data_IF_892010004711
#
_entry.id   IF_892010004711
#
_cell.length_a   1.000
_cell.length_b   1.000
_cell.length_c   1.000
_cell.angle_alpha   90.00
_cell.angle_beta   90.00
_cell.angle_gamma   90.00
#
_symmetry.space_group_name_H-M   'P 1'
#
loop_
_entity.id
_entity.type
_entity.pdbx_description
1 polymer ?
#
# COMPACT_ATOMS: atom_id res chain seq x y z
N UNK A 1 -11.32 0.57 -6.56
CA UNK A 1 -11.98 0.29 -5.26
C UNK A 1 -11.46 1.23 -4.08
N UNK A 2 -12.27 1.74 -3.32
CA UNK A 2 -11.78 2.70 -2.17
C UNK A 2 -10.90 2.71 -1.29
N UNK A 3 -9.67 3.65 -1.10
CA UNK A 3 -9.05 3.45 -0.20
C UNK A 3 -9.17 3.15 1.01
N UNK A 4 -10.30 3.54 1.94
CA UNK A 4 -11.17 3.68 3.03
C UNK A 4 -11.60 2.22 3.12
N UNK A 5 -12.05 1.69 1.67
CA UNK A 5 -12.70 -0.17 1.65
C UNK A 5 -11.58 -1.00 2.56
N UNK A 6 -10.54 -0.40 1.86
CA UNK A 6 -8.86 -1.87 1.96
C UNK A 6 -8.58 -1.45 3.42
N UNK A 7 -8.99 0.18 4.11
CA UNK A 7 -8.40 0.12 5.74
C UNK A 7 -9.26 -0.83 5.99
N UNK A 8 -10.88 -0.68 6.08
CA UNK A 8 -11.82 -1.43 7.15
C UNK A 8 -11.63 -2.94 7.17
N UNK A 9 -11.11 -3.34 5.33
CA UNK A 9 -10.91 -4.96 5.34
C UNK A 9 -9.80 -5.79 5.70
N UNK A 10 -8.60 -4.56 5.78
CA UNK A 10 -7.63 -5.16 7.20
C UNK A 10 -7.62 -4.62 8.36
N UNK A 11 -7.90 -3.69 8.72
CA UNK A 11 -7.89 -3.10 10.39
C UNK A 11 -9.24 -2.43 10.74
N UNK A 12 -10.17 -3.29 10.19
CA UNK A 12 -11.55 -3.04 10.93
C UNK A 12 -12.23 -1.72 10.77
N UNK A 13 -11.40 -0.62 10.43
CA UNK A 13 -11.53 0.76 10.64
C UNK A 13 -11.16 1.71 9.57
N UNK A 14 -11.62 2.67 9.02
CA UNK A 14 -10.81 3.55 7.98
C UNK A 14 -9.54 5.06 9.18
N UNK A 15 -9.86 4.54 10.29
CA UNK A 15 -8.95 5.69 11.28
C UNK A 15 -8.15 4.86 12.44
N UNK A 16 -7.28 4.58 11.48
CA UNK A 16 -5.60 3.50 11.93
C UNK A 16 -4.94 4.17 13.05
N UNK A 17 -5.82 5.68 14.11
CA UNK A 17 -4.75 6.19 14.67
C UNK A 17 -5.48 5.72 16.16
N UNK A 18 -6.87 4.60 16.08
CA UNK A 18 -7.19 3.59 17.40
C UNK A 18 -6.77 2.28 17.09
N UNK A 19 -5.90 1.96 16.38
CA UNK A 19 -5.39 0.65 15.94
C UNK A 19 -4.61 0.25 16.63
N UNK A 20 -4.18 -1.08 17.34
CA UNK A 20 -2.94 -1.38 18.51
C UNK A 20 -1.91 -1.87 17.45
N UNK A 21 -0.43 -1.52 18.04
CA UNK A 21 0.46 -2.13 17.22
C UNK A 21 0.08 -3.28 16.50
N UNK A 22 -0.18 -4.58 17.54
CA UNK A 22 -0.32 -5.70 17.11
C UNK A 22 -1.52 -6.21 16.13
N UNK A 23 -2.47 -5.22 15.97
CA UNK A 23 -3.52 -5.20 14.72
C UNK A 23 -3.44 -4.82 13.93
N UNK A 24 -2.31 -3.55 14.08
CA UNK A 24 -1.35 -3.09 12.73
C UNK A 24 -0.52 -3.91 12.12
N UNK A 25 0.22 -4.66 12.57
CA UNK A 25 1.10 -5.36 11.93
C UNK A 25 0.09 -6.90 11.93
N UNK A 26 -0.82 -7.24 12.09
CA UNK A 26 -1.59 -8.38 11.62
C UNK A 26 -2.40 -7.69 10.29
N UNK A 27 -2.92 -6.33 9.81
CA UNK A 27 -3.40 -6.28 8.89
C UNK A 27 -2.51 -6.12 7.89
N UNK A 28 -1.35 -5.74 7.76
CA UNK A 28 -0.19 -5.58 7.27
C UNK A 28 -0.06 -6.96 6.78
N UNK A 29 0.32 -7.97 7.87
CA UNK A 29 0.67 -9.03 7.00
C UNK A 29 -0.67 -9.86 6.00
N UNK A 30 -1.58 -9.75 6.65
CA UNK A 30 -3.02 -10.12 5.77
C UNK A 30 -3.08 -9.22 4.41
N UNK A 31 -2.58 -8.44 4.32
CA UNK A 31 -2.39 -7.30 3.06
C UNK A 31 -1.37 -7.79 2.44
N UNK A 32 0.21 -8.43 2.69
CA UNK A 32 1.17 -8.99 2.12
C UNK A 32 0.39 -10.62 1.76
N UNK A 33 -0.01 -11.00 2.16
CA UNK A 33 -0.36 -12.30 1.25
C UNK A 33 -1.93 -12.63 0.68
N UNK A 34 -2.42 -11.42 0.27
CA UNK A 34 -3.16 -11.06 -0.46
C UNK A 34 -2.54 -10.55 -1.91
N UNK A 35 -1.57 -9.50 -1.37
CA UNK A 35 -1.09 -9.30 -2.74
C UNK A 35 -0.23 -10.22 -3.30
N UNK A 36 0.18 -11.20 -2.78
CA UNK A 36 0.98 -12.52 -2.96
C UNK A 36 -0.01 -12.96 -4.11
N UNK A 37 -1.12 -13.14 -3.82
CA UNK A 37 -2.06 -14.22 -4.29
C UNK A 37 -3.12 -13.34 -5.49
N UNK A 38 -3.22 -12.13 -5.12
CA UNK A 38 -3.92 -11.28 -6.31
C UNK A 38 -3.58 -11.42 -7.80
N UNK A 39 -4.73 -11.68 -8.69
CA UNK A 39 -4.01 -11.33 -9.72
C UNK A 39 -4.87 -10.79 -10.81
N UNK A 40 -5.53 -9.52 -9.66
CA UNK A 40 -5.70 -8.28 -10.58
C UNK A 40 -5.09 -7.07 -10.78
N UNK A 41 -4.45 -6.58 -11.50
CA UNK A 41 -3.80 -5.47 -11.62
C UNK A 41 -4.29 -4.27 -10.97
N UNK A 42 -4.89 -4.08 -10.96
CA UNK A 42 -5.64 -2.59 -10.21
C UNK A 42 -5.12 -2.44 -8.86
N UNK A 43 -6.06 -4.20 -8.50
CA UNK A 43 -5.97 -4.10 -7.09
C UNK A 43 -4.81 -4.64 -6.54
N UNK A 44 -3.77 -5.03 -7.60
CA UNK A 44 -2.44 -5.51 -6.51
C UNK A 44 -1.97 -4.10 -6.37
N UNK A 45 -1.90 -2.98 -7.34
CA UNK A 45 -1.70 -1.59 -6.92
C UNK A 45 -2.01 -1.24 -5.90
N UNK A 46 -3.26 -1.32 -5.78
CA UNK A 46 -3.88 -0.79 -4.31
C UNK A 46 -3.62 -1.39 -3.06
N UNK A 47 -3.22 -2.74 -2.99
CA UNK A 47 -2.88 -3.51 -1.97
C UNK A 47 -1.41 -2.92 -1.77
N UNK A 48 -0.82 -2.97 -2.93
CA UNK A 48 1.18 -1.92 -2.82
C UNK A 48 0.91 -0.78 -1.92
N UNK A 49 -0.26 -0.18 -2.73
CA UNK A 49 0.18 1.79 -2.27
C UNK A 49 -0.54 1.18 -0.73
N UNK A 50 -1.47 0.99 -0.45
CA UNK A 50 -1.09 0.51 1.42
C UNK A 50 -0.47 0.48 2.20
N UNK A 51 0.17 -0.40 1.40
CA UNK A 51 1.80 -1.36 2.01
C UNK A 51 2.77 -0.08 2.67
N UNK A 52 2.67 0.77 1.04
CA UNK A 52 3.62 1.42 0.78
C UNK A 52 3.13 2.93 2.04
N UNK A 53 2.11 3.17 2.16
CA UNK A 53 1.79 4.62 3.22
C UNK A 53 1.88 3.96 4.17
N UNK A 54 2.00 2.56 4.75
CA UNK A 54 2.36 1.96 6.01
C UNK A 54 3.07 1.79 6.01
N UNK A 55 4.58 1.71 6.03
CA UNK A 55 5.96 1.59 5.54
C UNK A 55 6.59 0.18 5.77
N UNK A 56 5.85 -0.54 4.79
CA UNK A 56 6.03 -1.77 4.61
C UNK A 56 6.15 -2.53 3.34
N UNK A 57 5.83 -1.82 2.51
CA UNK A 57 5.87 -2.14 1.22
C UNK A 57 7.05 -3.48 0.40
N UNK A 58 6.94 -4.01 0.05
CA UNK A 58 8.24 -4.98 -0.82
C UNK A 58 8.29 -4.25 -2.00
N UNK A 59 9.68 -4.87 -2.30
CA UNK A 59 10.52 -4.22 -3.21
C UNK A 59 9.24 -4.16 -4.60
N UNK A 60 9.76 -3.68 -5.56
CA UNK A 60 9.07 -3.31 -6.37
C UNK A 60 9.13 -4.51 -7.36
N UNK A 61 10.49 -5.30 -7.63
CA UNK A 61 10.76 -6.20 -8.09
C UNK A 61 9.90 -7.50 -7.93
N UNK A 62 9.69 -7.67 -6.68
CA UNK A 62 8.93 -8.79 -5.83
C UNK A 62 7.34 -8.05 -5.91
N UNK A 63 7.20 -7.15 -5.71
CA UNK A 63 5.36 -7.19 -5.78
C UNK A 63 4.84 -6.58 -7.84
N UNK A 64 5.41 -6.93 -8.34
CA UNK A 64 5.21 -6.62 -9.93
C UNK A 64 6.06 -6.99 -10.66
N UNK A 65 5.76 -7.87 -11.74
CA UNK A 65 6.27 -8.35 -12.80
C UNK A 65 6.89 -7.52 -14.23
N UNK A 66 5.63 -6.39 -14.39
CA UNK A 66 5.56 -5.96 -15.60
C UNK A 66 6.45 -4.97 -15.61
N UNK A 67 6.84 -4.23 -16.16
CA UNK A 67 7.81 -2.89 -16.21
C UNK A 67 6.83 -1.60 -16.04
N UNK A 68 5.89 -1.50 -16.80
CA UNK A 68 4.68 -0.60 -16.86
C UNK A 68 4.50 -0.33 -15.61
N UNK A 69 4.07 -1.36 -14.42
CA UNK A 69 3.75 -1.29 -13.29
C UNK A 69 4.69 -0.90 -12.22
N UNK A 70 6.23 -1.35 -12.79
CA UNK A 70 7.13 -1.34 -12.05
C UNK A 70 6.91 0.57 -11.25
N UNK A 71 7.23 0.84 -12.87
CA UNK A 71 6.99 2.77 -13.45
C UNK A 71 5.82 3.20 -12.46
N UNK A 72 4.56 2.93 -12.85
CA UNK A 72 3.72 3.43 -12.21
C UNK A 72 3.87 3.53 -10.76
N UNK A 73 4.42 2.26 -10.26
CA UNK A 73 4.71 2.51 -8.40
C UNK A 73 5.80 3.37 -8.12
N UNK A 74 6.70 3.34 -8.92
CA UNK A 74 7.85 4.52 -8.97
C UNK A 74 7.51 5.98 -9.17
N UNK A 75 6.45 6.23 -9.92
CA UNK A 75 5.47 7.70 -10.21
C UNK A 75 5.16 8.11 -8.88
N UNK A 76 4.20 6.47 -8.56
CA UNK A 76 3.58 7.27 -6.80
C UNK A 76 4.28 7.00 -6.44
N UNK A 77 5.67 6.66 -5.36
CA UNK A 77 6.74 6.55 -4.49
C UNK A 77 6.94 8.28 -4.93
N UNK A 78 7.33 8.79 -6.14
CA UNK A 78 7.48 10.06 -6.05
C UNK A 78 6.83 11.40 -6.25
N UNK A 79 5.43 11.19 -6.36
CA UNK A 79 4.38 11.78 -5.75
C UNK A 79 4.56 12.13 -4.28
N UNK A 80 4.15 10.87 -3.71
CA UNK A 80 4.20 10.99 -2.14
C UNK A 80 5.44 11.71 -2.05
N UNK A 81 6.48 11.54 -2.03
CA UNK A 81 7.68 12.00 -1.72
C UNK A 81 7.48 13.79 -1.60
N UNK A 82 6.82 14.38 -2.51
CA UNK A 82 6.52 15.47 -2.94
C UNK A 82 5.85 15.96 -2.45
N UNK A 83 4.38 15.27 -1.59
CA UNK A 83 3.76 16.01 -0.97
C UNK A 83 3.67 16.14 0.27
N UNK A 84 5.22 14.96 0.76
CA UNK A 84 5.41 14.98 2.23
C UNK A 84 6.66 16.04 2.62
N UNK A 85 6.72 16.77 1.69
CA UNK A 85 7.85 18.09 1.76
C UNK A 85 7.74 18.72 0.74
N UNK A 86 6.04 19.64 1.48
CA UNK A 86 5.70 20.98 0.72
C UNK A 86 6.51 21.80 0.80
N UNK A 87 7.49 22.14 1.56
CA UNK A 87 8.11 23.51 2.12
C UNK A 87 9.77 23.11 1.60
N UNK A 88 9.82 22.22 0.89
CA UNK A 88 11.07 21.74 0.13
C UNK A 88 10.94 23.03 -1.32
N UNK A 89 10.39 24.19 -1.37
CA UNK A 89 10.88 24.49 -2.85
C UNK A 89 11.68 25.57 -3.18
#
# INVERSE_FOLDING_TARGET
MQFDDLLRRYFATDDLSGVSASGLEAGIERCKVDLGLETDRGKRFALWSLLYMLGSSPDLDVAFKHEDEREAARNFMDLMAASENPDNT
#
